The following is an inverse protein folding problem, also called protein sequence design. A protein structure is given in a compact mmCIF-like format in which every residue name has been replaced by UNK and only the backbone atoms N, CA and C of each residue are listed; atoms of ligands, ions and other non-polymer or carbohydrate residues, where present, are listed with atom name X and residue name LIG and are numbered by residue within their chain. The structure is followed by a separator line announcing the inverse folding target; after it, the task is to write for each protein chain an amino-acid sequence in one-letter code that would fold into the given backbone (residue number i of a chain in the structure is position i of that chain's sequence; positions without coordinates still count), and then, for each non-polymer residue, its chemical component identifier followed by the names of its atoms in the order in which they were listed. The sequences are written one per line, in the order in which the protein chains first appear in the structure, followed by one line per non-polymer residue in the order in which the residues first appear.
data_IF_515182334919
#
_entry.id   IF_515182334919
#
_cell.length_a   1.000
_cell.length_b   1.000
_cell.length_c   1.000
_cell.angle_alpha   90.00
_cell.angle_beta   90.00
_cell.angle_gamma   90.00
#
_symmetry.space_group_name_H-M   'P 1'
#
loop_
_entity.id
_entity.type
_entity.pdbx_description
1 polymer ?
#
# COMPACT_ATOMS: atom_id res chain seq x y z
N UNK A 1 -3.09 -0.26 -13.89
CA UNK A 1 -2.23 0.14 -14.57
C UNK A 1 -2.21 1.18 -13.32
N UNK A 2 -2.45 2.00 -12.21
CA UNK A 2 -1.85 3.17 -11.17
C UNK A 2 -0.78 2.05 -10.47
N UNK A 3 -1.37 1.08 -10.40
CA UNK A 3 -0.52 0.12 -9.31
C UNK A 3 0.58 -0.60 -9.88
N UNK A 4 0.34 -0.70 -10.96
CA UNK A 4 1.67 -1.31 -12.10
C UNK A 4 3.08 -0.32 -12.30
N UNK A 5 2.31 1.56 -12.44
CA UNK A 5 3.33 2.15 -12.54
C UNK A 5 4.04 2.40 -11.08
N UNK A 6 3.03 2.35 -9.81
CA UNK A 6 3.51 2.10 -8.41
C UNK A 6 4.82 1.91 -8.14
N UNK A 7 4.58 0.31 -8.44
CA UNK A 7 5.70 -0.89 -7.94
C UNK A 7 7.07 -0.48 -9.29
N UNK A 8 6.82 -0.16 -10.26
CA UNK A 8 7.82 0.16 -11.31
C UNK A 8 8.64 1.07 -10.89
N UNK A 9 7.89 2.23 -10.43
CA UNK A 9 8.87 3.45 -10.44
C UNK A 9 9.21 3.43 -8.75
N UNK A 10 9.19 2.54 -8.31
CA UNK A 10 9.61 2.39 -7.14
C UNK A 10 11.09 2.17 -7.10
N UNK A 11 11.12 1.52 -8.33
CA UNK A 11 12.49 0.08 -8.00
C UNK A 11 13.74 1.79 -8.93
N UNK A 12 14.83 1.74 -8.43
CA UNK A 12 16.20 2.46 -8.57
C UNK A 12 16.45 1.81 -10.00
N UNK A 13 17.02 2.30 -10.97
CA UNK A 13 17.02 1.76 -12.49
C UNK A 13 16.19 1.55 -13.35
N UNK A 14 14.80 1.50 -13.06
CA UNK A 14 13.78 1.67 -13.99
C UNK A 14 12.87 2.64 -14.18
N UNK A 15 13.22 2.97 -15.49
CA UNK A 15 12.29 4.40 -15.98
C UNK A 15 10.91 3.69 -16.89
N UNK A 16 9.58 4.15 -15.87
CA UNK A 16 8.53 4.00 -16.75
C UNK A 16 7.94 4.87 -17.56
N UNK A 17 7.23 3.77 -18.60
CA UNK A 17 6.47 4.37 -20.11
C UNK A 17 4.59 4.28 -19.13
N UNK A 18 3.86 5.23 -19.84
CA UNK A 18 2.72 4.91 -19.52
C UNK A 18 2.30 5.04 -20.80
N UNK A 19 2.08 3.48 -21.64
CA UNK A 19 1.59 3.90 -22.59
C UNK A 19 -0.12 3.84 -22.93
N UNK A 20 0.10 5.05 -23.35
CA UNK A 20 -1.79 5.53 -23.33
C UNK A 20 -2.38 6.44 -24.02
N UNK A 21 -3.57 7.11 -23.87
CA UNK A 21 -4.04 8.65 -23.61
C UNK A 21 -3.23 9.68 -22.25
N UNK A 22 -3.42 10.76 -22.87
CA UNK A 22 -2.81 11.89 -21.22
C UNK A 22 -3.82 11.62 -20.07
N UNK A 23 -5.01 11.08 -21.04
CA UNK A 23 -6.12 10.88 -19.39
C UNK A 23 -5.50 9.31 -18.46
N UNK A 24 -4.78 8.59 -18.98
CA UNK A 24 -4.59 7.66 -18.24
C UNK A 24 -3.41 7.76 -17.55
N UNK A 25 -2.53 8.65 -18.26
CA UNK A 25 -1.15 9.65 -17.38
C UNK A 25 -1.11 10.36 -16.51
N UNK A 26 -2.35 11.08 -16.76
CA UNK A 26 -2.65 11.74 -15.49
C UNK A 26 -2.59 11.63 -14.20
N UNK A 27 -3.46 11.06 -13.93
CA UNK A 27 -3.77 10.16 -12.60
C UNK A 27 -2.56 9.41 -11.99
N UNK A 28 -1.59 8.70 -12.13
CA UNK A 28 -0.82 8.41 -11.78
C UNK A 28 0.25 9.33 -11.94
N UNK A 29 1.18 10.09 -12.09
CA UNK A 29 1.58 11.12 -12.16
C UNK A 29 1.53 12.18 -11.37
N UNK A 30 0.46 12.35 -10.80
CA UNK A 30 -0.47 13.30 -9.90
C UNK A 30 -0.09 12.23 -8.31
N UNK A 31 -0.57 11.54 -8.31
CA UNK A 31 -0.34 10.13 -6.80
C UNK A 31 0.80 10.05 -6.93
N UNK A 32 1.35 9.75 -7.45
CA UNK A 32 2.68 9.14 -7.03
C UNK A 32 3.98 9.91 -6.96
N UNK A 33 4.17 10.82 -7.48
CA UNK A 33 4.79 11.80 -7.42
C UNK A 33 6.44 11.51 -7.78
N UNK A 34 6.17 10.87 -8.46
CA UNK A 34 7.28 9.93 -9.45
C UNK A 34 7.61 10.50 -10.91
N UNK A 35 9.23 10.04 -11.54
CA UNK A 35 9.13 10.27 -12.94
C UNK A 35 8.73 9.36 -13.65
N UNK A 36 7.02 10.02 -14.16
CA UNK A 36 7.05 9.19 -15.08
C UNK A 36 7.03 9.78 -16.53
N UNK A 37 6.85 8.62 -17.91
CA UNK A 37 7.11 9.33 -19.09
C UNK A 37 5.38 8.59 -19.82
N UNK A 38 5.03 9.31 -21.03
CA UNK A 38 3.79 8.99 -21.09
C UNK A 38 4.03 8.93 -22.88
N UNK A 39 3.19 8.37 -23.52
CA UNK A 39 3.06 8.21 -24.74
C UNK A 39 1.68 9.22 -25.67
N UNK A 40 1.54 9.45 -24.75
CA UNK A 40 0.18 10.40 -25.51
C UNK A 40 -0.78 10.31 -26.27
N UNK A 41 -1.02 9.01 -26.30
CA UNK A 41 -1.71 8.48 -27.93
C UNK A 41 -2.68 9.83 -28.18
N UNK A 42 -2.97 9.87 -29.61
CA UNK A 42 -3.84 10.49 -30.48
C UNK A 42 -4.52 9.66 -31.06
N UNK A 43 -5.71 10.59 -31.89
CA UNK A 43 -6.60 10.03 -32.50
C UNK A 43 -6.19 9.00 -33.76
N UNK A 44 -5.32 9.91 -34.42
CA UNK A 44 -4.91 8.45 -35.63
C UNK A 44 -4.16 8.00 -35.38
N UNK A 45 -3.18 7.65 -34.07
CA UNK A 45 -2.95 6.50 -33.80
C UNK A 45 -3.43 5.50 -33.05
N UNK A 46 -4.88 5.86 -32.66
CA UNK A 46 -5.98 5.48 -31.93
C UNK A 46 -6.58 4.38 -33.44
N UNK A 47 -6.27 4.85 -34.96
CA UNK A 47 -6.66 4.78 -35.87
C UNK A 47 -5.80 3.44 -36.97
N UNK A 48 -4.36 4.06 -36.85
CA UNK A 48 -3.58 3.53 -37.78
C UNK A 48 -2.57 2.58 -36.82
N UNK A 49 -2.70 2.50 -35.26
CA UNK A 49 -1.55 1.75 -34.00
C UNK A 49 -0.49 2.59 -33.99
N UNK A 50 -0.50 2.58 -32.51
CA UNK A 50 0.59 3.72 -31.82
C UNK A 50 1.70 3.07 -31.50
N UNK A 51 2.25 2.00 -32.42
CA UNK A 51 3.46 1.32 -31.67
C UNK A 51 4.61 2.23 -32.38
N UNK A 52 4.80 2.84 -33.42
CA UNK A 52 5.80 4.42 -33.80
C UNK A 52 6.15 4.80 -32.82
N UNK A 53 4.62 5.33 -31.98
CA UNK A 53 5.33 6.62 -30.90
C UNK A 53 5.41 5.72 -29.99
N UNK A 54 5.58 4.71 -29.54
CA UNK A 54 5.80 3.97 -28.44
C UNK A 54 7.58 4.13 -29.23
N UNK A 55 8.02 3.57 -30.06
CA UNK A 55 9.25 2.93 -30.49
C UNK A 55 10.37 4.59 -30.15
N UNK A 56 9.38 5.55 -31.13
CA UNK A 56 10.48 7.45 -30.63
C UNK A 56 9.86 7.42 -29.04
N UNK A 57 9.18 6.82 -28.48
CA UNK A 57 9.48 7.27 -26.72
C UNK A 57 10.80 6.73 -26.09
N UNK A 58 10.46 5.37 -26.40
CA UNK A 58 11.53 4.60 -26.10
C UNK A 58 12.54 4.84 -26.22
N UNK A 59 12.76 5.02 -27.90
CA UNK A 59 14.24 5.59 -27.99
C UNK A 59 14.85 6.92 -27.58
N UNK A 60 14.28 7.62 -27.19
CA UNK A 60 14.75 9.26 -26.79
C UNK A 60 15.12 8.84 -24.89
N UNK A 61 14.41 7.50 -24.35
CA UNK A 61 14.75 7.27 -23.26
C UNK A 61 16.31 6.23 -22.86
N UNK A 62 16.12 5.22 -24.12
CA UNK A 62 17.29 4.11 -24.12
C UNK A 62 18.64 4.93 -23.69
N UNK A 63 18.76 6.18 -23.89
CA UNK A 63 20.04 6.92 -23.57
C UNK A 63 20.69 7.12 -22.09
N UNK A 64 19.68 6.43 -21.40
CA UNK A 64 19.46 6.74 -19.97
C UNK A 64 20.29 6.23 -18.98
N UNK A 65 20.57 4.71 -19.80
CA UNK A 65 20.90 3.59 -18.73
C UNK A 65 20.21 2.82 -18.06
N UNK A 66 18.92 3.41 -17.56
CA UNK A 66 18.09 2.64 -17.14
C UNK A 66 17.18 1.51 -17.90
N UNK A 67 16.80 0.63 -17.37
CA UNK A 67 15.43 -0.70 -17.67
C UNK A 67 14.38 0.37 -18.65
N UNK A 68 14.00 0.08 -19.48
CA UNK A 68 12.63 0.82 -19.44
C UNK A 68 11.37 -0.07 -19.41
N UNK A 69 10.64 0.15 -18.46
CA UNK A 69 9.12 -0.56 -17.59
C UNK A 69 8.07 0.06 -18.58
N UNK A 70 7.32 -0.56 -19.83
CA UNK A 70 6.12 0.15 -20.07
C UNK A 70 4.94 -0.50 -19.64
N UNK A 71 4.17 -0.18 -19.24
CA UNK A 71 2.41 -0.12 -18.49
C UNK A 71 1.67 0.26 -19.58
N UNK A 72 1.20 -0.79 -20.39
CA UNK A 72 -0.10 -0.87 -21.24
C UNK A 72 -1.17 -0.43 -20.77
N UNK A 73 -1.71 0.90 -21.53
CA UNK A 73 -3.08 1.35 -20.44
C UNK A 73 -4.80 0.76 -21.33
N UNK A 74 -5.53 1.56 -21.13
CA UNK A 74 -6.87 0.50 -21.46
C UNK A 74 -6.91 0.60 -23.17
N UNK A 75 -6.39 1.73 -24.07
CA UNK A 75 -6.88 2.01 -25.34
C UNK A 75 -5.83 1.03 -26.09
N UNK A 76 -4.86 0.75 -25.62
CA UNK A 76 -3.89 -0.19 -26.44
C UNK A 76 -4.59 -1.52 -26.75
N UNK A 77 -4.70 -1.91 -24.94
CA UNK A 77 -5.11 -2.78 -24.86
C UNK A 77 -6.88 -3.53 -25.15
N UNK A 78 -7.64 -2.44 -25.72
CA UNK A 78 -8.73 -2.48 -26.27
C UNK A 78 -8.55 -2.85 -27.93
N UNK A 79 -7.77 -2.43 -28.33
CA UNK A 79 -7.21 -2.26 -29.55
C UNK A 79 -6.82 -3.98 -30.16
N UNK A 80 -6.23 -4.69 -28.92
CA UNK A 80 -5.39 -5.20 -29.01
C UNK A 80 -4.02 -5.31 -29.67
N UNK A 81 -3.11 -4.52 -29.35
CA UNK A 81 -2.26 -4.27 -29.85
C UNK A 81 -0.88 -4.91 -29.08
N UNK A 82 -0.09 -5.77 -30.19
CA UNK A 82 0.91 -6.41 -30.04
C UNK A 82 1.79 -5.90 -29.87
N UNK A 83 2.19 -5.06 -28.79
CA UNK A 83 3.56 -4.31 -27.91
C UNK A 83 4.63 -5.22 -28.08
N UNK A 84 4.48 -6.26 -27.26
CA UNK A 84 6.26 -7.32 -27.58
C UNK A 84 6.02 -7.69 -28.41
N UNK A 85 5.80 -7.73 -29.72
CA UNK A 85 6.43 -7.80 -30.59
C UNK A 85 7.46 -6.85 -31.26
N UNK A 86 6.72 -5.69 -30.99
CA UNK A 86 7.66 -4.28 -30.85
C UNK A 86 9.04 -4.17 -30.82
N UNK A 87 9.75 -5.14 -29.63
CA UNK A 87 10.70 -5.13 -28.60
C UNK A 87 11.08 -6.84 -28.41
N UNK A 88 12.44 -6.38 -28.17
CA UNK A 88 13.42 -8.10 -27.95
C UNK A 88 12.92 -8.57 -26.85
N UNK A 89 13.16 -9.64 -26.36
CA UNK A 89 12.50 -10.18 -25.29
C UNK A 89 12.81 -9.56 -24.38
N UNK A 90 14.63 -9.10 -24.12
CA UNK A 90 14.77 -8.30 -23.17
C UNK A 90 14.85 -6.87 -22.39
N UNK A 91 14.70 -6.09 -23.88
CA UNK A 91 14.83 -5.11 -24.00
C UNK A 91 14.20 -4.09 -23.27
N UNK A 92 12.71 -4.50 -23.27
CA UNK A 92 11.70 -3.33 -22.48
C UNK A 92 10.49 -4.46 -21.60
N UNK A 93 10.12 -3.89 -20.41
CA UNK A 93 9.85 -4.77 -19.67
C UNK A 93 8.38 -4.20 -19.98
N UNK A 94 7.30 -5.43 -20.33
CA UNK A 94 5.90 -4.79 -20.68
C UNK A 94 4.93 -5.58 -19.62
N UNK A 95 4.35 -4.21 -19.28
CA UNK A 95 3.09 -4.61 -18.57
C UNK A 95 1.85 -4.62 -18.80
N UNK A 96 0.91 -5.51 -19.36
CA UNK A 96 -0.35 -5.20 -19.65
C UNK A 96 -1.02 -5.05 -18.38
N UNK A 97 -1.80 -3.91 -18.03
CA UNK A 97 -2.74 -3.58 -17.13
C UNK A 97 -3.55 -1.93 -17.34
N UNK A 98 -4.27 -2.42 -18.17
CA UNK A 98 -5.42 -1.78 -18.59
C UNK A 98 -6.01 -1.18 -17.13
N UNK A 99 -7.41 -0.35 -17.26
CA UNK A 99 -7.79 0.34 -15.67
C UNK A 99 -8.94 -0.65 -15.50
N UNK A 100 -10.01 -1.28 -16.87
CA UNK A 100 -10.64 -2.11 -16.00
C UNK A 100 -10.76 -3.94 -16.09
N UNK A 101 -9.17 -3.98 -15.84
CA UNK A 101 -9.18 -5.32 -15.25
C UNK A 101 -9.10 -5.79 -14.37
N UNK A 102 -8.71 -4.34 -13.07
CA UNK A 102 -8.99 -4.91 -11.55
C UNK A 102 -8.57 -3.86 -11.06
N UNK A 103 -8.02 -4.01 -9.63
CA UNK A 103 -8.28 -2.84 -8.66
C UNK A 103 -6.14 -2.59 -8.99
N UNK A 104 -5.92 -1.30 -7.94
CA UNK A 104 -4.55 -1.12 -7.57
C UNK A 104 -3.59 -2.41 -7.48
N UNK A 105 -3.93 -2.90 -6.69
CA UNK A 105 -3.02 -4.29 -6.21
C UNK A 105 -2.80 -5.94 -7.69
N UNK A 106 -3.80 -5.69 -8.43
CA UNK A 106 -4.19 -6.52 -9.41
C UNK A 106 -2.72 -5.69 -10.35
N UNK A 107 -2.61 -4.03 -10.64
CA UNK A 107 -1.51 -4.25 -11.13
C UNK A 107 -0.30 -4.27 -10.91
N UNK A 108 -0.22 -3.97 -9.60
CA UNK A 108 0.82 -3.99 -8.60
C UNK A 108 1.75 -5.65 -8.78
N UNK A 109 0.67 -6.13 -9.01
CA UNK A 109 1.45 -8.09 -8.63
C UNK A 109 1.78 -7.92 -10.23
N UNK A 110 1.07 -7.64 -11.12
CA UNK A 110 1.42 -7.95 -12.53
C UNK A 110 2.64 -7.33 -13.12
N UNK A 111 3.00 -6.13 -12.27
CA UNK A 111 3.97 -5.49 -12.27
C UNK A 111 5.80 -5.65 -11.95
N UNK A 112 5.48 -6.60 -10.94
CA UNK A 112 6.30 -7.13 -9.86
C UNK A 112 6.29 -8.85 -10.51
N UNK A 113 5.54 -9.40 -10.80
CA UNK A 113 5.39 -10.89 -12.02
C UNK A 113 6.47 -10.19 -13.21
N UNK A 114 6.06 -9.26 -13.35
CA UNK A 114 6.99 -8.72 -14.99
C UNK A 114 8.42 -8.75 -14.40
N UNK A 115 9.01 -8.48 -13.35
CA UNK A 115 10.37 -8.17 -12.75
C UNK A 115 11.08 -9.14 -12.82
N UNK A 116 9.92 -10.42 -12.37
CA UNK A 116 10.81 -12.16 -12.00
C UNK A 116 11.96 -11.85 -10.79
N UNK A 117 11.43 -11.35 -9.84
CA UNK A 117 12.23 -11.30 -8.43
C UNK A 117 12.63 -12.89 -7.94
N UNK A 118 13.86 -13.05 -8.01
CA UNK A 118 14.15 -14.25 -7.20
C UNK A 118 14.84 -14.34 -6.25
N UNK A 119 14.38 -15.43 -4.99
CA UNK A 119 15.75 -15.24 -3.82
C UNK A 119 17.02 -16.08 -3.83
N UNK A 120 17.84 -15.41 -3.54
CA UNK A 120 19.27 -15.68 -3.11
C UNK A 120 19.49 -16.18 -1.68
N UNK A 121 19.62 -17.74 -2.08
CA UNK A 121 19.84 -18.15 -0.59
C UNK A 121 20.91 -17.87 -0.03
N UNK A 122 22.17 -17.75 -0.51
CA UNK A 122 23.22 -16.86 0.22
C UNK A 122 23.17 -15.13 0.30
N UNK A 123 21.86 -14.71 0.53
CA UNK A 123 21.82 -13.13 0.96
C UNK A 123 21.17 -13.58 2.02
N UNK A 124 21.56 -12.40 3.46
CA UNK A 124 21.50 -12.76 4.57
C UNK A 124 20.56 -11.15 4.67
N UNK A 125 19.90 -11.23 5.67
CA UNK A 125 18.95 -10.26 6.01
C UNK A 125 17.41 -11.21 5.93
N UNK A 126 16.74 -9.52 6.23
CA UNK A 126 15.32 -9.71 6.05
C UNK A 126 14.70 -8.85 4.71
N UNK A 127 13.86 -9.26 4.03
CA UNK A 127 12.96 -8.40 2.79
C UNK A 127 11.98 -7.48 3.56
N UNK A 128 11.81 -6.18 3.08
CA UNK A 128 10.90 -5.48 3.09
C UNK A 128 9.83 -5.45 2.27
N UNK A 129 8.48 -6.13 2.70
CA UNK A 129 7.54 -6.31 1.60
C UNK A 129 6.19 -5.50 1.47
N UNK A 130 5.57 -5.59 0.85
CA UNK A 130 4.11 -4.65 0.82
C UNK A 130 4.32 -3.05 0.43
N UNK A 131 5.08 -2.96 0.23
CA UNK A 131 5.64 -1.46 0.33
C UNK A 131 5.35 -0.69 -1.17
N UNK A 132 4.25 0.45 -1.78
CA UNK A 132 3.91 0.80 -2.60
C UNK A 132 3.85 2.13 -2.59
N UNK A 133 4.33 2.31 -3.81
CA UNK A 133 4.34 4.47 -3.99
C UNK A 133 3.00 4.73 -4.14
N UNK A 134 2.09 4.05 -4.17
CA UNK A 134 0.31 4.77 -4.26
C UNK A 134 0.03 4.79 -2.54
N UNK A 135 0.90 4.10 -1.52
CA UNK A 135 0.42 3.86 -0.40
C UNK A 135 0.90 5.39 0.66
N UNK A 136 0.21 6.25 1.03
CA UNK A 136 0.25 7.74 1.30
C UNK A 136 1.95 7.23 3.12
N UNK A 137 1.72 6.10 3.17
CA UNK A 137 2.39 5.90 4.07
C UNK A 137 3.52 4.51 4.43
N UNK A 138 3.79 4.90 3.18
CA UNK A 138 5.19 3.50 2.53
C UNK A 138 6.29 4.20 3.13
N UNK A 139 6.75 5.24 3.20
CA UNK A 139 8.21 5.63 3.53
C UNK A 139 8.14 5.76 4.96
N UNK A 140 7.58 5.94 5.81
CA UNK A 140 6.96 5.52 7.19
C UNK A 140 7.16 4.12 7.42
N UNK A 141 6.26 3.27 6.74
CA UNK A 141 6.81 2.30 7.25
C UNK A 141 7.28 1.33 6.85
N UNK A 142 8.97 1.71 5.81
CA UNK A 142 9.88 1.31 6.12
C UNK A 142 10.94 1.61 6.81
N UNK A 143 10.99 2.80 7.36
CA UNK A 143 11.58 3.72 7.97
C UNK A 143 10.92 2.95 9.84
N UNK A 144 9.96 2.60 9.96
CA UNK A 144 9.59 2.17 11.17
C UNK A 144 10.12 0.70 11.75
N UNK A 145 9.88 -0.35 10.55
CA UNK A 145 10.42 -2.17 10.24
C UNK A 145 12.09 -1.72 10.14
N UNK A 146 11.98 -0.96 9.39
CA UNK A 146 14.03 -0.68 9.65
C UNK A 146 14.29 -0.46 10.98
N UNK A 147 14.00 0.75 11.37
CA UNK A 147 14.27 0.85 12.24
C UNK A 147 14.09 -0.53 13.83
N UNK A 148 12.83 -1.20 14.03
CA UNK A 148 12.58 -2.21 14.31
C UNK A 148 13.63 -3.26 14.52
N UNK A 149 13.99 -3.76 12.95
CA UNK A 149 15.13 -4.55 12.68
C UNK A 149 16.49 -4.46 12.86
N UNK A 150 16.67 -3.01 12.80
CA UNK A 150 17.55 -2.55 13.21
C UNK A 150 18.42 -2.74 15.04
N UNK A 151 17.33 -2.47 15.72
CA UNK A 151 16.97 -2.12 16.66
C UNK A 151 17.40 -4.23 17.84
N UNK A 152 17.09 -4.87 16.92
CA UNK A 152 16.97 -6.03 17.25
C UNK A 152 18.28 -6.75 16.42
N UNK A 153 19.37 -6.28 15.61
CA UNK A 153 20.54 -6.53 15.22
C UNK A 153 20.46 -7.29 13.45
N UNK A 154 18.72 -7.23 13.53
CA UNK A 154 19.19 -8.32 12.09
C UNK A 154 19.39 -7.25 10.76
N UNK A 155 19.97 -7.88 9.94
CA UNK A 155 20.47 -7.05 8.48
C UNK A 155 19.02 -7.01 7.46
N UNK A 156 18.92 -6.03 6.76
CA UNK A 156 17.72 -5.46 5.97
C UNK A 156 18.26 -6.17 4.60
N UNK A 157 17.77 -7.04 4.47
CA UNK A 157 17.49 -7.50 2.45
C UNK A 157 16.93 -6.61 1.41
N UNK A 158 16.03 -7.17 0.63
CA UNK A 158 15.65 -6.13 -0.50
C UNK A 158 13.97 -5.14 0.21
N UNK A 159 13.84 -4.29 0.03
CA UNK A 159 12.75 -3.84 -0.05
C UNK A 159 12.41 -3.26 -1.35
N UNK A 160 10.94 -4.41 -1.30
CA UNK A 160 10.54 -4.75 -2.42
C UNK A 160 9.59 -2.84 -3.18
N UNK A 161 9.80 -2.66 -3.78
CA UNK A 161 8.98 -1.68 -4.63
C UNK A 161 9.91 -0.20 -4.19
N UNK A 162 11.58 -0.33 -3.42
CA UNK A 162 11.94 1.20 -3.46
C UNK A 162 13.96 0.48 -3.11
N UNK A 163 14.36 -0.64 -3.40
CA UNK A 163 15.39 -0.93 -4.04
C UNK A 163 15.79 -0.67 -5.48
N UNK A 164 17.08 -0.80 -5.96
CA UNK A 164 17.43 -1.05 -6.90
C UNK A 164 17.35 -2.07 -7.85
N UNK A 165 16.79 -1.90 -9.27
CA UNK A 165 15.96 -3.49 -10.14
C UNK A 165 17.47 -4.50 -10.54
N UNK A 166 18.20 -4.30 -9.51
CA UNK A 166 19.49 -5.32 -9.59
C UNK A 166 19.20 -6.25 -8.69
N UNK A 167 19.00 -5.55 -7.06
CA UNK A 167 18.48 -6.29 -6.04
C UNK A 167 17.06 -7.41 -6.35
N UNK A 168 16.46 -7.05 -7.27
CA UNK A 168 15.28 -8.51 -7.32
C UNK A 168 15.59 -9.04 -7.52
N UNK A 169 16.41 -9.50 -9.05
CA UNK A 169 17.17 -11.08 -8.68
C UNK A 169 18.19 -11.60 -8.04
N UNK A 170 18.04 -10.74 -6.35
CA UNK A 170 18.97 -10.99 -5.13
C UNK A 170 18.23 -10.92 -3.51
N UNK A 171 16.72 -11.47 -3.97
CA UNK A 171 15.62 -11.36 -2.32
C UNK A 171 16.27 -12.06 -1.37
N UNK A 172 16.52 -11.57 -0.21
CA UNK A 172 16.59 -12.61 0.96
C UNK A 172 15.59 -13.58 1.00
N UNK A 173 15.58 -14.98 1.41
CA UNK A 173 15.15 -16.08 1.75
C UNK A 173 13.81 -15.54 2.70
N UNK A 174 13.75 -14.59 3.25
CA UNK A 174 13.13 -14.41 4.45
C UNK A 174 12.62 -13.08 4.51
N UNK A 175 11.24 -12.80 4.30
CA UNK A 175 10.69 -11.31 4.14
C UNK A 175 9.42 -10.77 5.39
N UNK A 176 9.44 -9.95 5.83
CA UNK A 176 8.14 -9.06 6.34
C UNK A 176 7.68 -8.30 5.61
N UNK A 177 5.99 -8.38 5.90
CA UNK A 177 5.21 -7.29 5.12
C UNK A 177 4.81 -6.13 6.27
N UNK A 178 4.71 -5.25 5.21
CA UNK A 178 4.54 -3.51 5.64
C UNK A 178 2.99 -3.46 5.30
N UNK A 179 2.29 -3.32 4.02
CA UNK A 179 0.96 -3.51 3.83
C UNK A 179 0.53 -4.77 2.55
N UNK A 180 -0.32 -6.16 3.35
CA UNK A 180 -0.39 -7.46 2.61
C UNK A 180 -1.09 -7.24 1.29
N UNK A 181 -1.86 -6.27 1.29
CA UNK A 181 -2.58 -6.29 0.04
C UNK A 181 -1.60 -6.00 -1.27
N UNK A 182 0.11 -5.31 -0.51
CA UNK A 182 0.78 -5.41 -2.30
C UNK A 182 2.09 -6.68 -1.50
N UNK A 183 1.73 -7.65 -1.31
CA UNK A 183 2.55 -8.72 -1.19
C UNK A 183 2.86 -9.33 -2.23
N UNK A 184 4.63 -9.49 -2.35
CA UNK A 184 5.14 -9.77 -3.40
C UNK A 184 4.76 -11.43 -3.57
N UNK A 185 5.25 -12.26 -2.32
CA UNK A 185 4.94 -13.65 -2.30
C UNK A 185 6.72 -13.89 -2.54
N UNK A 186 7.41 -12.73 -2.13
CA UNK A 186 9.20 -13.41 -2.54
C UNK A 186 9.53 -13.57 -0.76
N UNK A 187 10.70 -14.90 -1.21
CA UNK A 187 11.16 -15.56 0.65
C UNK A 187 10.04 -16.10 1.15
N UNK A 188 10.16 -16.84 2.18
CA UNK A 188 9.69 -17.28 3.10
C UNK A 188 8.98 -16.19 3.92
N UNK A 189 7.54 -15.61 3.86
CA UNK A 189 7.07 -14.63 4.53
C UNK A 189 7.29 -15.07 6.31
N UNK A 190 6.98 -14.30 6.81
CA UNK A 190 7.43 -14.55 8.30
C UNK A 190 6.33 -14.35 9.29
N UNK A 191 5.59 -13.10 8.57
CA UNK A 191 4.63 -12.17 9.31
C UNK A 191 4.49 -10.58 8.58
N UNK A 192 3.16 -10.33 9.21
CA UNK A 192 2.79 -8.59 9.02
C UNK A 192 3.59 -8.11 10.14
N UNK A 193 3.13 -6.43 9.97
CA UNK A 193 4.05 -5.88 10.80
C UNK A 193 2.85 -4.99 11.51
N UNK A 194 1.80 -4.63 11.04
CA UNK A 194 0.47 -4.28 10.77
C UNK A 194 -0.30 -4.32 12.33
N UNK A 195 -0.47 -3.75 13.20
CA UNK A 195 -0.75 -3.24 14.55
C UNK A 195 0.12 -4.58 15.31
N UNK A 196 0.00 -4.12 16.92
CA UNK A 196 1.14 -4.25 17.86
C UNK A 196 0.80 -6.01 18.03
N UNK A 197 -0.32 -6.59 17.85
CA UNK A 197 -0.57 -7.97 17.78
C UNK A 197 0.14 -8.40 16.47
N UNK A 198 0.23 -8.23 15.33
CA UNK A 198 0.65 -9.16 14.29
C UNK A 198 2.69 -8.72 14.32
N UNK A 199 2.69 -7.54 14.76
CA UNK A 199 4.09 -7.29 15.14
C UNK A 199 5.05 -8.29 15.92
N UNK A 200 4.01 -8.25 17.51
CA UNK A 200 4.92 -8.79 18.38
C UNK A 200 4.61 -10.66 17.52
N UNK A 201 3.78 -11.14 16.97
CA UNK A 201 3.93 -12.63 16.38
C UNK A 201 5.06 -12.65 15.87
N UNK A 202 5.52 -11.48 14.78
CA UNK A 202 6.50 -11.14 13.63
C UNK A 202 7.76 -11.44 14.45
N UNK A 203 7.69 -10.58 15.52
CA UNK A 203 9.11 -10.87 16.29
C UNK A 203 9.17 -11.39 17.19
N UNK A 204 8.35 -12.50 17.72
CA UNK A 204 8.67 -14.16 18.32
C UNK A 204 9.47 -15.06 17.31
N UNK A 205 8.49 -14.97 15.76
CA UNK A 205 8.87 -15.48 14.79
C UNK A 205 10.79 -15.51 14.22
N UNK A 206 10.94 -13.80 14.30
CA UNK A 206 12.47 -13.51 14.40
C UNK A 206 13.46 -14.30 14.97
N UNK A 207 12.82 -14.03 16.17
CA UNK A 207 13.48 -14.03 17.26
C UNK A 207 13.96 -15.80 17.73
N UNK A 208 13.08 -16.82 16.84
CA UNK A 208 13.70 -17.92 16.81
C UNK A 208 14.12 -18.29 15.65
N UNK A 209 14.55 -17.39 14.49
CA UNK A 209 15.09 -17.54 13.44
C UNK A 209 16.43 -17.13 13.46
N UNK A 210 16.75 -16.10 14.14
CA UNK A 210 18.25 -15.13 14.23
C UNK A 210 18.28 -15.51 15.86
N UNK A 211 18.92 -16.46 16.08
CA UNK A 211 19.54 -16.93 17.61
C UNK A 211 20.11 -15.60 17.61
N UNK A 212 20.94 -15.33 17.62
CA UNK A 212 21.91 -14.26 17.54
C UNK A 212 21.27 -12.48 17.94
N UNK A 213 20.20 -12.28 17.37
CA UNK A 213 19.47 -11.02 17.50
C UNK A 213 18.75 -10.94 19.07
N UNK A 214 18.81 -9.91 19.20
CA UNK A 214 18.32 -9.10 20.89
C UNK A 214 17.37 -8.87 20.67
N UNK A 215 16.05 -9.11 20.81
CA UNK A 215 14.99 -9.10 20.73
C UNK A 215 14.09 -7.71 21.61
N UNK A 216 14.85 -8.27 23.02
CA UNK A 216 14.18 -7.92 23.95
C UNK A 216 14.02 -6.38 24.17
N UNK A 217 14.78 -5.56 23.76
CA UNK A 217 14.50 -3.83 23.76
C UNK A 217 13.48 -3.36 22.91
N UNK A 218 12.92 -4.30 21.91
CA UNK A 218 11.73 -4.02 20.93
C UNK A 218 10.47 -5.12 22.05
N UNK A 219 10.58 -6.12 22.15
CA UNK A 219 9.29 -6.47 23.28
C UNK A 219 9.01 -5.76 24.07
N UNK A 220 10.25 -4.92 25.02
CA UNK A 220 10.38 -3.53 25.63
C UNK A 220 9.47 -2.64 25.21
N UNK A 221 9.93 -2.05 24.38
CA UNK A 221 9.10 -0.97 23.72
C UNK A 221 7.89 -1.00 23.22
N UNK A 222 7.23 -2.14 22.65
CA UNK A 222 5.80 -2.79 22.66
C UNK A 222 5.08 -2.88 23.36
N UNK A 223 5.33 -3.15 24.92
CA UNK A 223 4.80 -3.23 26.25
C UNK A 223 4.73 -1.83 26.90
N UNK A 224 5.73 -1.48 27.01
CA UNK A 224 5.40 0.54 26.68
C UNK A 224 4.65 1.23 26.52
N UNK A 225 5.17 1.28 25.07
CA UNK A 225 3.64 2.06 24.02
C UNK A 225 2.31 1.50 24.01
N UNK A 226 1.96 0.26 24.32
CA UNK A 226 0.64 -0.72 24.47
C UNK A 226 0.20 0.05 25.58
N UNK A 227 0.57 -0.25 26.74
CA UNK A 227 0.25 0.75 27.93
C UNK A 227 0.09 2.19 27.87
N UNK A 228 0.48 3.05 26.83
CA UNK A 228 0.25 4.25 26.62
C UNK A 228 -0.82 4.89 26.02
N UNK A 229 -1.03 3.40 24.88
CA UNK A 229 -2.09 3.45 24.07
C UNK A 229 -3.77 2.99 24.90
N UNK A 230 -3.87 2.07 25.39
CA UNK A 230 -4.46 1.50 26.36
C UNK A 230 -4.55 2.61 27.50
N UNK A 231 -4.17 3.41 28.17
CA UNK A 231 -4.13 4.58 29.02
C UNK A 231 -4.63 6.07 28.52
N UNK A 232 -4.68 6.17 27.11
CA UNK A 232 -5.36 7.28 26.24
C UNK A 232 -6.73 6.81 26.33
N UNK A 233 -6.47 5.43 25.44
CA UNK A 233 -8.10 4.79 24.92
C UNK A 233 -8.86 5.02 26.69
N UNK A 234 -8.23 4.54 27.83
CA UNK A 234 -9.07 4.66 29.05
C UNK A 234 -9.98 6.07 29.35
N UNK A 235 -8.70 6.78 29.01
CA UNK A 235 -8.51 8.38 29.39
C UNK A 235 -10.11 9.07 28.54
N UNK A 236 -10.13 8.77 27.62
CA UNK A 236 -11.37 9.32 26.50
C UNK A 236 -12.65 8.14 26.63
N UNK A 237 -12.82 6.83 26.80
CA UNK A 237 -13.52 6.27 26.93
C UNK A 237 -14.46 6.28 28.22
N UNK A 238 -13.77 6.62 29.41
CA UNK A 238 -13.94 7.86 30.59
C UNK A 238 -15.23 8.99 30.66
N UNK A 239 -15.07 9.16 29.04
CA UNK A 239 -15.88 10.82 29.11
C UNK A 239 -16.76 10.42 27.77
N UNK A 240 -16.47 9.58 26.99
CA UNK A 240 -17.30 9.35 25.76
C UNK A 240 -17.78 7.96 25.54
N UNK A 241 -18.53 7.50 24.74
CA UNK A 241 -19.17 6.22 24.20
C UNK A 241 -18.15 5.56 23.04
N UNK A 242 -17.83 4.38 23.50
CA UNK A 242 -17.47 4.16 22.37
C UNK A 242 -17.64 4.33 21.25
N UNK A 243 -17.07 4.77 20.02
CA UNK A 243 -17.54 5.35 18.43
C UNK A 243 -18.02 3.75 18.04
N UNK A 244 -18.96 4.21 16.77
CA UNK A 244 -20.06 3.89 15.76
C UNK A 244 -18.57 3.58 14.71
N UNK A 245 -18.04 3.27 14.37
CA UNK A 245 -17.07 2.99 12.88
C UNK A 245 -17.55 2.53 11.88
N UNK A 246 -17.89 3.61 10.26
CA UNK A 246 -17.11 3.01 9.36
C UNK A 246 -15.98 2.96 8.42
N UNK A 247 -15.26 1.66 7.98
CA UNK A 247 -13.93 1.74 7.43
C UNK A 247 -14.42 1.50 5.85
N UNK A 248 -13.29 2.74 5.17
CA UNK A 248 -13.77 1.61 3.42
C UNK A 248 -11.95 1.84 3.15
N UNK A 249 -11.67 0.99 2.98
CA UNK A 249 -10.04 1.11 3.05
C UNK A 249 -9.84 -0.63 1.97
N UNK A 250 -8.36 -0.84 1.49
CA UNK A 250 -7.97 -1.73 1.10
C UNK A 250 -7.91 -3.01 2.27
N UNK A 251 -8.24 -4.00 1.91
CA UNK A 251 -8.05 -5.06 3.16
C UNK A 251 -7.25 -5.29 4.12
N UNK A 252 -6.17 -5.00 3.48
CA UNK A 252 -5.11 -5.22 5.23
C UNK A 252 -5.24 -3.37 6.00
N UNK A 253 -5.53 -2.49 5.37
CA UNK A 253 -5.57 -1.92 6.24
C UNK A 253 -6.81 -1.26 7.03
N UNK A 254 -7.60 -1.99 6.28
CA UNK A 254 -9.50 -2.24 7.01
C UNK A 254 -9.44 -2.56 7.77
N UNK A 255 -9.10 -3.97 8.23
CA UNK A 255 -8.58 -4.79 9.18
C UNK A 255 -7.71 -4.38 10.12
N UNK A 256 -6.95 -3.80 9.94
CA UNK A 256 -5.74 -3.33 11.15
C UNK A 256 -6.50 -1.93 11.97
N UNK A 257 -7.49 -0.91 11.03
CA UNK A 257 -8.32 -0.08 11.81
C UNK A 257 -9.30 -0.89 12.55
N UNK A 258 -9.82 -1.72 12.33
CA UNK A 258 -11.41 -2.82 12.41
C UNK A 258 -11.02 -2.82 13.91
N UNK A 259 -9.70 -4.16 13.70
CA UNK A 259 -9.12 -4.72 15.01
C UNK A 259 -8.60 -3.95 15.84
N UNK A 260 -7.81 -2.61 15.60
CA UNK A 260 -7.29 -1.84 16.25
C UNK A 260 -8.34 -0.98 17.45
N UNK A 261 -9.38 -0.72 16.73
CA UNK A 261 -10.05 0.16 17.61
C UNK A 261 -11.29 -0.63 18.30
N UNK A 262 -11.81 -1.89 18.14
CA UNK A 262 -12.30 -3.25 19.04
C UNK A 262 -11.23 -3.27 20.09
N UNK A 263 -10.00 -3.14 20.11
CA UNK A 263 -8.90 -3.92 20.51
C UNK A 263 -8.89 -2.71 22.19
N UNK A 264 -8.54 -1.42 21.32
CA UNK A 264 -8.40 -0.30 22.19
C UNK A 264 -9.46 0.93 23.08
N UNK A 265 -10.54 0.98 21.89
CA UNK A 265 -11.81 1.86 22.05
C UNK A 265 -13.22 1.03 22.13
N UNK A 266 -13.13 -0.29 22.34
CA UNK A 266 -14.56 -0.93 22.39
C UNK A 266 -15.24 -0.30 21.07
N UNK A 267 -14.61 0.06 20.06
CA UNK A 267 -15.54 1.01 19.23
C UNK A 267 -16.30 -0.45 18.12
N UNK A 268 -17.42 0.33 18.17
CA UNK A 268 -18.17 -0.44 17.18
C UNK A 268 -18.20 -0.36 15.63
N UNK A 269 -17.70 -1.22 15.25
CA UNK A 269 -17.47 -1.50 13.89
C UNK A 269 -18.98 -1.78 12.86
N UNK A 270 -19.21 -1.01 12.52
CA UNK A 270 -20.60 -0.60 11.88
C UNK A 270 -20.10 -1.54 10.25
N UNK A 271 -19.23 -1.06 9.47
CA UNK A 271 -18.62 -1.92 8.64
C UNK A 271 -17.35 -1.67 8.69
N UNK A 272 -16.73 -2.55 7.72
CA UNK A 272 -16.04 -2.69 6.70
C UNK A 272 -15.60 -3.09 5.31
N UNK A 273 -16.01 -1.46 4.52
CA UNK A 273 -15.86 -2.18 3.31
C UNK A 273 -14.67 -2.02 2.16
N UNK A 274 -14.08 -2.82 2.02
CA UNK A 274 -13.00 -3.52 1.18
C UNK A 274 -13.11 -2.81 -0.03
N UNK A 275 -11.79 -2.45 -0.57
CA UNK A 275 -11.81 -1.81 -2.18
C UNK A 275 -11.60 -2.96 -3.22
N UNK A 276 -10.27 -4.39 -2.34
CA UNK A 276 -9.99 -4.99 -3.00
C UNK A 276 -10.70 -6.65 -2.50
N UNK A 277 -10.52 -7.70 -3.22
CA UNK A 277 -11.45 -8.91 -2.41
C UNK A 277 -10.93 -8.82 -0.70
N UNK A 278 -11.92 -9.53 -0.30
CA UNK A 278 -11.17 -9.30 1.73
C UNK A 278 -10.75 -10.81 2.08
N UNK A 279 -9.93 -10.98 2.71
CA UNK A 279 -9.70 -12.31 3.14
C UNK A 279 -10.97 -12.95 3.95
N UNK A 280 -11.11 -14.23 3.58
CA UNK A 280 -11.88 -15.00 4.18
C UNK A 280 -11.55 -15.37 5.68
N UNK A 281 -11.70 -14.61 6.59
CA UNK A 281 -11.56 -15.12 8.27
C UNK A 281 -12.45 -15.39 8.57
N UNK A 282 -12.18 -16.70 9.27
CA UNK A 282 -13.37 -17.43 10.48
C UNK A 282 -13.59 -16.22 11.25
N UNK A 283 -14.93 -16.45 12.13
CA UNK A 283 -15.51 -15.78 13.34
C UNK A 283 -15.29 -14.51 13.07
N UNK A 284 -15.58 -13.32 12.37
CA UNK A 284 -15.59 -11.56 12.49
C UNK A 284 -16.92 -11.55 12.97
N UNK A 285 -17.04 -10.66 13.81
CA UNK A 285 -18.17 -10.01 14.63
C UNK A 285 -18.48 -8.97 14.32
N UNK A 286 -18.14 -8.81 12.90
CA UNK A 286 -18.74 -7.32 12.06
C UNK A 286 -18.85 -7.83 10.77
N UNK A 287 -19.32 -6.45 10.33
CA UNK A 287 -20.01 -7.19 8.62
C UNK A 287 -18.65 -6.76 7.86
N UNK A 288 -18.36 -7.39 6.69
CA UNK A 288 -16.95 -6.96 5.79
C UNK A 288 -17.44 -6.85 4.62
N UNK A 289 -17.58 -6.54 3.80
CA UNK A 289 -18.15 -6.26 2.40
C UNK A 289 -16.81 -5.98 1.21
N UNK A 290 -17.12 -5.80 0.00
CA UNK A 290 -15.95 -5.07 -1.18
C UNK A 290 -17.35 -4.16 -1.86
N UNK A 291 -16.69 -2.98 -1.37
CA UNK A 291 -17.48 -2.01 -1.74
C UNK A 291 -16.59 -1.01 -2.45
N UNK A 292 -16.93 -1.12 -4.13
CA UNK A 292 -16.32 0.17 -4.68
C UNK A 292 -16.57 1.13 -5.20
N UNK A 293 -18.30 1.42 -5.38
CA UNK A 293 -18.84 2.53 -5.71
C UNK A 293 -19.35 3.32 -4.81
N UNK A 294 -19.02 4.62 -5.19
CA UNK A 294 -19.28 5.79 -4.43
C UNK A 294 -20.53 5.79 -4.00
N UNK A 295 -21.61 5.51 -4.45
CA UNK A 295 -22.95 5.73 -4.33
C UNK A 295 -23.50 4.30 -3.59
N UNK A 296 -22.95 3.15 -3.86
CA UNK A 296 -23.08 2.43 -2.59
C UNK A 296 -22.49 3.02 -1.24
N UNK A 297 -21.37 3.55 -1.37
CA UNK A 297 -20.33 3.77 0.41
C UNK A 297 -21.52 4.81 0.55
N UNK A 298 -22.20 6.26 -0.04
CA UNK A 298 -22.77 6.71 0.39
C UNK A 298 -23.65 6.31 1.36
N UNK A 299 -24.41 5.55 0.52
CA UNK A 299 -25.73 4.86 0.73
C UNK A 299 -25.80 4.32 2.35
N UNK A 300 -24.36 3.77 1.95
CA UNK A 300 -23.75 2.75 3.61
C UNK A 300 -23.65 4.10 4.37
N UNK A 301 -23.01 5.48 4.85
CA UNK A 301 -22.48 6.20 5.71
C UNK A 301 -23.96 6.39 5.87
N UNK A 302 -24.89 6.74 4.92
CA UNK A 302 -25.84 7.20 5.18
C UNK A 302 -26.86 6.45 6.16
N UNK A 303 -26.94 5.49 5.91
CA UNK A 303 -28.13 4.49 6.62
C UNK A 303 -27.59 4.28 7.94
N UNK A 304 -26.21 4.22 8.39
CA UNK A 304 -25.09 3.13 9.70
C UNK A 304 -25.06 4.70 10.36
N UNK A 305 -25.03 5.88 9.96
CA UNK A 305 -24.60 6.99 10.79
C UNK A 305 -23.52 7.35 11.50
N UNK A 306 -22.26 6.45 11.08
CA UNK A 306 -21.03 6.47 11.60
C UNK A 306 -20.71 7.72 12.61
N UNK A 307 -20.14 7.62 13.94
CA UNK A 307 -19.56 8.59 14.61
C UNK A 307 -17.87 8.82 13.59
N UNK A 308 -17.45 7.93 13.44
CA UNK A 308 -16.40 8.15 12.78
C UNK A 308 -16.06 7.13 11.15
N UNK A 309 -15.56 7.94 10.45
CA UNK A 309 -15.73 7.48 8.80
C UNK A 309 -14.09 7.78 8.90
N UNK A 310 -13.55 6.30 7.98
CA UNK A 310 -12.23 6.13 7.89
C UNK A 310 -12.04 5.52 6.76
N UNK A 311 -11.36 6.09 5.43
CA UNK A 311 -11.33 6.19 4.30
C UNK A 311 -10.37 6.77 3.20
N UNK A 312 -10.62 7.78 2.03
CA UNK A 312 -9.85 8.78 0.73
C UNK A 312 -10.58 10.06 1.61
N UNK A 313 -10.24 10.69 0.71
CA UNK A 313 -10.62 12.28 0.50
C UNK A 313 -12.43 11.89 0.05
N UNK A 314 -12.60 11.28 -0.67
CA UNK A 314 -13.81 10.35 -1.59
C UNK A 314 -14.84 10.14 -0.09
N UNK A 315 -14.71 9.63 0.70
CA UNK A 315 -15.19 9.11 1.65
C UNK A 315 -15.49 10.54 2.67
N UNK A 316 -14.21 11.09 2.98
CA UNK A 316 -14.44 12.23 3.56
C UNK A 316 -15.52 13.66 2.42
N UNK A 317 -15.37 13.52 1.24
CA UNK A 317 -16.86 14.33 1.18
C UNK A 317 -18.24 14.14 0.96
N UNK A 318 -17.77 12.43 1.64
CA UNK A 318 -19.83 12.14 1.63
C UNK A 318 -19.93 11.73 3.60
N UNK A 319 -19.08 12.00 4.46
CA UNK A 319 -18.83 12.28 5.74
C UNK A 319 -19.06 13.39 6.43
N UNK A 320 -19.70 14.47 5.81
CA UNK A 320 -20.22 16.00 6.41
C UNK A 320 -20.74 15.75 8.20
N UNK A 321 -20.16 16.55 8.69
CA UNK A 321 -20.49 16.49 9.87
C UNK A 321 -20.05 15.14 10.99
N UNK A 322 -19.38 14.37 10.33
CA UNK A 322 -18.49 13.22 10.95
C UNK A 322 -17.29 13.17 11.32
N UNK A 323 -16.55 12.61 12.23
CA UNK A 323 -15.20 12.39 12.72
C UNK A 323 -14.92 11.86 11.30
N UNK A 324 -13.84 12.57 10.64
CA UNK A 324 -13.19 11.57 9.89
C UNK A 324 -11.69 11.68 9.63
N UNK A 325 -10.97 10.33 9.20
CA UNK A 325 -9.60 9.84 9.43
C UNK A 325 -9.34 9.24 7.77
N UNK A 326 -8.30 9.92 7.04
CA UNK A 326 -7.91 9.54 6.29
C UNK A 326 -6.40 8.82 6.25
N UNK A 327 -6.74 7.53 5.72
CA UNK A 327 -5.89 6.23 5.55
C UNK A 327 -5.67 5.60 4.03
N UNK A 328 -5.92 6.13 3.18
CA UNK A 328 -5.79 5.69 1.94
C UNK A 328 -6.15 6.62 1.28
N UNK A 329 -4.84 6.69 -0.46
CA UNK A 329 -5.03 7.60 -1.42
C UNK A 329 -6.55 7.16 -1.76
N UNK A 330 -6.71 8.47 -2.71
CA UNK A 330 -6.03 9.83 -2.38
C UNK A 330 -6.44 10.68 -1.24
N UNK A 331 -5.37 11.85 -0.47
CA UNK A 331 -5.60 11.99 0.61
C UNK A 331 -5.42 13.62 0.44
N UNK A 332 -6.65 14.49 -0.71
CA UNK A 332 -6.60 15.62 -0.84
C UNK A 332 -6.84 16.92 0.39
N UNK A 333 -5.81 17.79 0.47
CA UNK A 333 -6.72 18.68 0.96
C UNK A 333 -5.73 18.50 2.72
N UNK A 334 -4.82 17.37 2.60
CA UNK A 334 -4.12 17.35 3.84
C UNK A 334 -2.26 17.33 2.69
N UNK A 335 -1.50 18.41 3.99
CA UNK A 335 -0.36 18.21 3.80
C UNK A 335 0.31 17.71 4.71
N UNK A 336 1.54 16.43 4.58
CA UNK A 336 2.36 15.53 4.93
C UNK A 336 3.55 16.08 5.54
N UNK A 337 4.43 16.57 5.90
CA UNK A 337 5.92 16.90 5.79
C UNK A 337 6.90 15.99 6.46
N UNK A 338 6.14 14.84 7.67
CA UNK A 338 6.83 14.13 8.06
C UNK A 338 5.80 12.71 7.64
N UNK A 339 6.86 11.59 7.25
CA UNK A 339 6.30 10.32 6.83
C UNK A 339 5.90 9.61 8.42
N UNK A 340 4.99 9.63 8.56
CA UNK A 340 4.17 8.80 9.75
C UNK A 340 4.12 7.06 9.32
N UNK A 341 4.50 6.24 9.97
CA UNK A 341 3.92 4.72 9.87
C UNK A 341 2.52 4.60 9.97
N UNK A 342 2.40 3.13 9.50
CA UNK A 342 1.21 2.50 10.10
C UNK A 342 1.35 1.28 10.52
N UNK A 343 2.07 1.12 10.26
CA UNK A 343 2.79 -0.63 10.82
C UNK A 343 3.80 -0.54 12.00
N UNK A 344 4.34 -1.17 12.43
CA UNK A 344 4.77 -1.14 13.90
C UNK A 344 4.44 -0.49 15.21
N UNK A 345 4.99 0.08 15.92
CA UNK A 345 4.63 0.61 17.11
C UNK A 345 4.07 1.79 17.06
N UNK A 346 5.46 3.28 16.28
CA UNK A 346 4.79 4.15 15.95
C UNK A 346 3.53 4.11 14.84
N UNK A 347 3.20 3.47 14.22
CA UNK A 347 2.07 2.91 13.29
C UNK A 347 0.63 2.65 14.34
N UNK A 348 1.00 2.36 14.84
CA UNK A 348 -0.31 2.18 16.36
C UNK A 348 -0.21 2.93 16.75
N UNK A 349 0.65 3.91 17.23
CA UNK A 349 0.52 5.23 17.94
C UNK A 349 -0.16 6.18 17.42
N UNK A 350 0.75 6.40 15.95
CA UNK A 350 0.16 7.43 15.11
C UNK A 350 -1.74 7.30 14.67
N UNK A 351 -1.68 6.03 14.76
CA UNK A 351 -3.03 5.91 14.31
C UNK A 351 -4.06 6.08 15.50
N UNK A 352 -3.90 5.29 16.62
CA UNK A 352 -4.63 5.63 17.34
C UNK A 352 -4.95 7.25 18.02
N UNK A 353 -3.98 7.80 18.12
CA UNK A 353 -3.72 9.49 18.32
C UNK A 353 -4.27 10.18 17.39
N UNK A 354 -4.54 9.98 16.06
CA UNK A 354 -5.49 10.31 15.30
C UNK A 354 -7.08 10.49 15.11
N UNK A 355 -6.74 8.89 15.51
CA UNK A 355 -8.41 8.73 15.60
C UNK A 355 -9.15 9.03 17.52
N UNK A 356 -8.41 9.50 18.32
CA UNK A 356 -8.64 10.10 19.00
C UNK A 356 -9.37 11.95 19.38
N UNK A 357 -7.82 12.25 18.22
CA UNK A 357 -8.26 13.64 18.22
C UNK A 357 -9.22 13.74 17.31
N UNK A 358 -9.66 13.28 16.24
CA UNK A 358 -10.71 13.47 15.26
C UNK A 358 -12.07 13.13 15.81
N UNK A 359 -12.00 12.30 16.79
CA UNK A 359 -13.47 11.91 17.56
C UNK A 359 -13.97 13.59 18.61
N UNK A 360 -12.52 13.93 19.03
CA UNK A 360 -12.77 15.08 19.97
C UNK A 360 -13.11 15.69 18.88
N UNK A 361 -11.83 16.47 18.21
CA UNK A 361 -12.63 17.71 17.01
C UNK A 361 -13.90 18.12 16.72
N UNK A 362 -14.57 16.74 16.08
CA UNK A 362 -16.06 16.96 16.42
C UNK A 362 -16.90 17.07 17.12
N UNK A 363 -16.70 17.03 18.42
CA UNK A 363 -17.17 17.22 19.54
C UNK A 363 -16.86 18.86 19.81
N UNK A 364 -16.19 19.21 19.41
CA UNK A 364 -15.96 21.01 19.97
C UNK A 364 -16.28 21.94 18.81
#
# INVERSE_FOLDING_TARGET
MTGAAACLAGFEGITVVIHGSSGCYYYPATLLHAPLHGTFILENEVIFGSGDRLREVIGDLSNKGNRIAVVTTCVPSVLGEDIKSLFGENDVIIVDSPGFVGEMETGYHKALSALSPVTDPGRLGINIDGVSLSDPFYEGNIQEISRILRNAMIPIGTIFCRDTSENIGHASPLTVGTNEDFKSGVGEYIGGTLGIPALRETCKKLAARYTYANMDPVFNEIDKQEERIIHACDKFLRRYDPPGVAIFAGAAYALFAADSLKRYLDAQILIVGTRNDPPVLPNMDYRVEKLTGLEEVRDTITALEPDLVIGSSFERSLSSGRAFLGIIPPLRGQFRLAYPPLVGVGGTLHFIENVLNACIDKRA
#
